data_IF_883562589544
#
_entry.id   IF_883562589544
#
_cell.length_a   1.000
_cell.length_b   1.000
_cell.length_c   1.000
_cell.angle_alpha   90.00
_cell.angle_beta   90.00
_cell.angle_gamma   90.00
#
_symmetry.space_group_name_H-M   'P 1'
#
loop_
_entity.id
_entity.type
_entity.pdbx_description
1 polymer ?
#
# COMPACT_ATOMS: atom_id res chain seq x y z
N UNK A 1 19.31 3.79 -6.10
CA UNK A 1 18.07 2.87 -6.82
C UNK A 1 17.82 1.94 -5.70
N UNK A 2 16.56 2.20 -5.57
CA UNK A 2 15.65 1.46 -4.51
C UNK A 2 14.66 0.57 -5.16
N UNK A 3 14.87 -0.61 -4.36
CA UNK A 3 13.77 -1.94 -4.49
C UNK A 3 13.10 -2.20 -4.02
N UNK A 4 11.34 -2.00 -3.32
CA UNK A 4 10.46 -2.47 -2.61
C UNK A 4 9.92 -3.71 -2.89
N UNK A 5 9.90 -4.72 -2.52
CA UNK A 5 9.06 -5.56 -2.93
C UNK A 5 8.17 -5.65 -1.76
N UNK A 6 6.98 -6.31 -2.30
CA UNK A 6 5.91 -6.31 -0.99
C UNK A 6 4.54 -7.37 -1.98
N UNK A 7 3.69 -7.78 -0.64
CA UNK A 7 2.93 -8.80 -0.66
C UNK A 7 1.85 -8.29 -1.16
N UNK A 8 1.00 -8.63 -2.03
CA UNK A 8 -0.78 -8.13 -2.02
C UNK A 8 -1.93 -8.97 -0.90
N UNK A 9 -1.24 -9.96 -0.72
CA UNK A 9 -2.15 -11.04 0.07
C UNK A 9 -1.65 -12.32 0.53
N UNK A 10 -2.30 -12.97 1.00
CA UNK A 10 -1.95 -14.31 1.67
C UNK A 10 -2.01 -15.21 0.74
N UNK A 11 -3.41 -15.72 -0.18
CA UNK A 11 -3.19 -16.53 -1.22
C UNK A 11 -2.82 -16.31 -2.23
N UNK A 12 -2.69 -15.36 -2.62
CA UNK A 12 -1.95 -14.80 -3.98
C UNK A 12 -0.22 -14.23 -3.87
N UNK A 13 0.54 -15.34 -4.29
CA UNK A 13 1.89 -15.81 -3.93
C UNK A 13 2.51 -14.43 -4.95
N UNK A 14 1.66 -13.24 -5.40
CA UNK A 14 2.34 -12.34 -6.83
C UNK A 14 2.81 -11.34 -5.91
N UNK A 15 4.16 -11.15 -5.50
CA UNK A 15 4.58 -10.03 -5.30
C UNK A 15 4.51 -8.54 -6.63
N UNK A 16 4.00 -7.80 -5.44
CA UNK A 16 4.21 -5.87 -6.25
C UNK A 16 5.78 -5.58 -5.72
N UNK A 17 6.13 -4.79 -6.52
CA UNK A 17 7.45 -4.25 -6.73
C UNK A 17 6.97 -2.79 -7.19
N UNK A 18 7.67 -1.67 -6.22
CA UNK A 18 8.29 -0.32 -6.28
C UNK A 18 9.76 -0.31 -6.51
N UNK A 19 10.03 0.09 -7.52
CA UNK A 19 11.67 0.80 -7.84
C UNK A 19 11.65 2.33 -8.12
N UNK A 20 12.38 2.85 -7.17
CA UNK A 20 12.68 4.41 -7.20
C UNK A 20 13.85 4.57 -8.06
N UNK A 21 14.05 5.28 -8.64
CA UNK A 21 15.04 5.89 -9.65
C UNK A 21 14.78 7.31 -9.48
N UNK A 22 16.12 8.22 -9.82
CA UNK A 22 15.98 9.66 -9.63
C UNK A 22 15.24 10.52 -10.18
N UNK A 23 14.75 9.70 -11.72
CA UNK A 23 13.43 10.88 -12.35
C UNK A 23 12.22 9.70 -12.77
N UNK A 24 12.21 8.75 -11.90
CA UNK A 24 11.00 7.72 -12.49
C UNK A 24 10.41 6.94 -11.14
N UNK A 25 9.59 6.83 -10.76
CA UNK A 25 8.83 5.44 -9.91
C UNK A 25 8.13 4.79 -10.82
N UNK A 26 8.91 3.07 -11.03
CA UNK A 26 8.02 2.47 -11.27
C UNK A 26 7.19 1.25 -10.37
N UNK A 27 5.95 1.19 -10.51
CA UNK A 27 4.73 0.71 -9.75
C UNK A 27 4.52 -0.60 -10.48
N UNK A 28 5.07 -1.95 -10.03
CA UNK A 28 4.36 -2.85 -10.67
C UNK A 28 3.46 -3.42 -10.10
N UNK A 29 2.47 -4.04 -9.85
CA UNK A 29 1.00 -4.16 -9.18
C UNK A 29 0.51 -5.46 -9.74
N UNK A 30 0.85 -6.79 -9.18
CA UNK A 30 -0.17 -8.43 -9.86
C UNK A 30 -1.39 -7.53 -9.67
N UNK A 31 -2.02 -8.15 -10.68
CA UNK A 31 -3.71 -7.93 -10.85
C UNK A 31 -3.94 -9.49 -11.48
N UNK A 32 -5.40 -9.48 -9.95
CA UNK A 32 -5.77 -10.63 -9.86
C UNK A 32 -6.18 -11.64 -11.39
N UNK A 33 -6.58 -10.51 -12.54
CA UNK A 33 -7.26 -11.02 -13.66
C UNK A 33 -6.69 -10.92 -15.04
N UNK A 34 -5.60 -10.07 -14.92
CA UNK A 34 -4.92 -9.16 -16.06
C UNK A 34 -3.56 -9.64 -15.96
N UNK A 35 -2.52 -10.23 -14.66
CA UNK A 35 -1.57 -10.44 -14.70
C UNK A 35 -0.65 -9.23 -14.13
N UNK A 36 0.18 -9.22 -14.81
CA UNK A 36 0.89 -7.61 -13.97
C UNK A 36 0.72 -6.67 -14.84
N UNK A 37 0.61 -5.45 -13.96
CA UNK A 37 0.18 -3.97 -14.37
C UNK A 37 1.38 -3.38 -13.90
N UNK A 38 2.22 -2.62 -14.74
CA UNK A 38 3.11 -1.88 -14.50
C UNK A 38 3.20 -0.39 -14.97
N UNK A 39 3.04 0.48 -14.13
CA UNK A 39 3.22 1.85 -14.38
C UNK A 39 4.30 2.10 -13.84
N UNK A 40 4.82 3.44 -15.02
CA UNK A 40 5.91 4.34 -14.60
C UNK A 40 5.10 5.47 -14.83
N UNK A 41 5.90 6.53 -13.49
CA UNK A 41 4.91 7.81 -13.14
C UNK A 41 6.94 8.50 -12.71
N UNK A 42 6.60 9.93 -13.99
CA UNK A 42 7.86 10.19 -13.74
C UNK A 42 7.88 11.46 -12.32
N UNK A 43 8.95 11.25 -11.58
CA UNK A 43 9.01 11.86 -10.51
C UNK A 43 8.25 13.54 -10.73
N UNK A 44 8.80 14.08 -11.93
CA UNK A 44 8.28 15.74 -12.32
C UNK A 44 6.63 15.29 -12.65
N UNK A 45 5.55 14.57 -12.29
CA UNK A 45 4.46 14.20 -12.51
C UNK A 45 3.82 14.15 -11.07
N UNK A 46 4.24 14.09 -9.96
CA UNK A 46 4.60 13.37 -9.18
C UNK A 46 4.03 14.80 -7.61
N UNK A 47 2.79 14.99 -7.13
CA UNK A 47 2.58 16.32 -6.73
C UNK A 47 2.66 15.67 -5.07
N UNK A 48 2.36 14.91 -4.90
CA UNK A 48 2.68 14.14 -3.57
C UNK A 48 2.75 12.98 -3.38
N UNK A 49 3.02 12.20 -2.04
CA UNK A 49 3.24 10.72 -1.75
C UNK A 49 2.94 10.71 -0.31
N UNK A 50 1.62 9.53 0.00
CA UNK A 50 1.48 9.51 1.30
C UNK A 50 1.71 7.89 2.33
N UNK A 51 2.29 7.34 2.67
CA UNK A 51 2.07 6.27 3.05
C UNK A 51 1.39 5.73 4.62
N UNK A 52 0.25 5.31 4.75
CA UNK A 52 -1.31 5.34 5.67
C UNK A 52 -1.48 4.12 5.85
N UNK A 53 -1.95 3.98 7.16
CA UNK A 53 -2.38 2.35 7.48
C UNK A 53 -3.79 3.14 7.60
N UNK A 54 -4.87 1.87 6.68
CA UNK A 54 -5.84 2.16 6.85
C UNK A 54 -6.53 1.12 7.68
N UNK A 55 -7.46 1.33 8.65
CA UNK A 55 -8.07 -0.14 9.56
C UNK A 55 -9.77 -0.31 8.95
N UNK A 56 -10.04 -1.27 8.95
CA UNK A 56 -11.57 -1.65 8.66
C UNK A 56 -11.92 -2.48 10.01
N UNK A 57 -12.14 -1.72 11.04
CA UNK A 57 -12.89 -2.16 12.09
C UNK A 57 -14.07 -2.80 12.15
N UNK A 58 -14.88 -2.67 11.13
CA UNK A 58 -16.26 -3.12 10.72
C UNK A 58 -15.68 -5.07 10.58
N UNK A 59 -14.68 -5.42 10.29
CA UNK A 59 -14.04 -6.84 9.65
C UNK A 59 -14.08 -7.61 11.36
N UNK A 60 -13.20 -7.00 12.45
CA UNK A 60 -13.14 -7.56 13.07
C UNK A 60 -14.73 -7.57 14.06
N UNK A 61 -15.39 -6.56 13.93
CA UNK A 61 -16.69 -6.56 15.25
C UNK A 61 -17.46 -7.44 14.17
N UNK A 62 -17.36 -7.26 12.57
CA UNK A 62 -18.41 -8.68 12.37
C UNK A 62 -17.78 -10.39 12.41
N UNK A 63 -16.13 -10.60 13.03
CA UNK A 63 -15.18 -11.73 13.46
C UNK A 63 -15.62 -12.26 14.47
N UNK A 64 -15.90 -10.93 15.68
CA UNK A 64 -16.59 -11.40 16.85
C UNK A 64 -18.26 -11.55 17.35
N UNK A 65 -18.42 -11.30 16.23
CA UNK A 65 -19.98 -11.62 16.16
C UNK A 65 -20.16 -13.09 15.74
N UNK A 66 -19.57 -13.35 15.09
CA UNK A 66 -20.12 -14.69 14.12
C UNK A 66 -19.13 -16.11 14.88
N UNK A 67 -17.78 -15.46 15.86
CA UNK A 67 -17.98 -16.24 17.00
C UNK A 67 -18.82 -16.44 18.44
N UNK A 68 -19.46 -15.09 18.34
CA UNK A 68 -20.31 -15.40 19.37
C UNK A 68 -21.67 -16.34 18.73
N UNK A 69 -22.19 -16.31 17.89
CA UNK A 69 -23.26 -17.27 16.98
C UNK A 69 -22.63 -18.61 16.85
N UNK A 70 -21.44 -19.22 16.17
CA UNK A 70 -21.27 -20.20 16.50
C UNK A 70 -20.62 -21.09 17.54
N UNK A 71 -20.50 -20.00 18.58
CA UNK A 71 -20.22 -21.03 19.91
C UNK A 71 -21.19 -21.12 20.33
N UNK A 72 -22.76 -20.25 20.67
CA UNK A 72 -23.37 -20.29 21.08
C UNK A 72 -24.37 -21.44 20.42
N UNK A 73 -24.00 -21.68 18.60
CA UNK A 73 -24.94 -22.94 17.76
C UNK A 73 -24.14 -24.20 18.37
N UNK A 74 -22.15 -24.41 19.15
CA UNK A 74 -21.79 -25.62 19.48
C UNK A 74 -22.56 -25.54 20.85
N UNK A 75 -22.70 -24.88 21.69
CA UNK A 75 -22.96 -25.11 22.96
C UNK A 75 -24.32 -26.02 22.97
N UNK A 76 -25.18 -25.09 22.35
CA UNK A 76 -26.80 -25.69 22.41
C UNK A 76 -26.70 -26.80 21.70
N UNK A 77 -26.35 -27.11 20.95
CA UNK A 77 -26.54 -28.14 19.61
C UNK A 77 -25.48 -29.94 20.58
N UNK A 78 -26.13 -30.96 20.90
CA UNK A 78 -25.28 -32.00 20.72
C UNK A 78 -24.18 -31.70 19.82
N UNK A 79 -23.02 -32.10 19.83
CA UNK A 79 -21.74 -31.88 19.02
C UNK A 79 -21.77 -33.07 17.98
N UNK A 80 -22.69 -32.93 17.17
CA UNK A 80 -22.12 -33.56 15.72
C UNK A 80 -20.92 -33.44 14.71
N UNK A 81 -20.78 -34.26 13.99
CA UNK A 81 -19.19 -34.38 13.03
C UNK A 81 -20.01 -32.62 11.90
N UNK A 82 -20.98 -32.97 11.63
CA UNK A 82 -21.34 -32.31 10.94
C UNK A 82 -21.29 -30.11 11.41
N UNK A 83 -21.64 -30.08 12.90
CA UNK A 83 -21.78 -28.82 13.54
C UNK A 83 -20.04 -28.37 14.07
N UNK A 84 -19.44 -29.70 14.18
CA UNK A 84 -17.41 -29.83 14.19
C UNK A 84 -16.77 -29.00 12.96
N UNK A 85 -17.30 -29.53 11.76
CA UNK A 85 -16.80 -28.97 10.62
C UNK A 85 -17.00 -27.08 10.76
N UNK A 86 -18.58 -27.66 10.44
CA UNK A 86 -18.93 -26.38 10.42
C UNK A 86 -18.58 -25.17 10.71
N UNK A 87 -18.12 -25.31 12.37
CA UNK A 87 -17.13 -24.63 13.32
C UNK A 87 -15.58 -23.93 12.83
N UNK A 88 -15.41 -25.38 12.45
CA UNK A 88 -13.78 -25.27 11.65
C UNK A 88 -13.79 -24.32 10.94
N UNK A 89 -15.12 -24.42 9.62
CA UNK A 89 -14.83 -23.48 8.68
C UNK A 89 -15.19 -22.19 8.89
N UNK A 90 -16.07 -21.83 10.13
CA UNK A 90 -15.83 -20.91 10.97
C UNK A 90 -15.14 -20.43 11.12
N UNK A 91 -13.93 -20.95 12.12
CA UNK A 91 -12.55 -19.99 12.76
C UNK A 91 -11.91 -19.75 11.44
N UNK A 92 -12.01 -20.29 10.41
CA UNK A 92 -11.08 -20.15 9.03
C UNK A 92 -11.62 -18.71 8.23
N UNK A 93 -12.75 -18.44 8.32
CA UNK A 93 -13.36 -17.17 8.18
C UNK A 93 -13.78 -16.11 8.65
N UNK A 94 -13.39 -16.35 10.39
CA UNK A 94 -12.92 -15.41 11.27
C UNK A 94 -11.01 -15.02 10.99
N UNK A 95 -10.39 -16.12 11.19
CA UNK A 95 -9.30 -15.68 11.20
C UNK A 95 -9.16 -14.77 9.39
N UNK A 96 -9.46 -15.01 8.16
CA UNK A 96 -9.54 -14.48 7.10
C UNK A 96 -10.03 -13.28 7.67
N UNK A 97 -10.71 -12.59 8.44
CA UNK A 97 -11.52 -11.23 8.82
C UNK A 97 -10.43 -10.63 9.65
N UNK A 98 -9.61 -11.22 10.52
CA UNK A 98 -8.72 -10.35 11.23
C UNK A 98 -7.19 -10.23 10.81
N UNK A 99 -7.04 -10.99 9.73
CA UNK A 99 -6.07 -10.62 8.67
C UNK A 99 -6.37 -9.68 7.56
N UNK A 100 -7.48 -8.99 7.74
CA UNK A 100 -7.81 -7.49 6.54
C UNK A 100 -8.24 -7.12 7.45
N UNK A 101 -7.54 -7.02 8.61
CA UNK A 101 -8.41 -5.97 9.41
C UNK A 101 -7.30 -4.79 9.37
N UNK A 102 -6.21 -4.54 9.07
CA UNK A 102 -5.09 -3.41 8.96
C UNK A 102 -4.56 -3.91 7.56
N UNK A 103 -4.45 -2.39 6.44
CA UNK A 103 -3.72 -2.66 5.21
C UNK A 103 -3.26 -1.55 4.64
N UNK A 104 -1.74 -1.77 5.32
CA UNK A 104 -0.60 -0.75 4.79
C UNK A 104 -1.46 0.24 2.96
N UNK A 105 -1.35 1.37 2.66
CA UNK A 105 -1.56 2.18 1.29
C UNK A 105 -0.83 3.14 1.21
N UNK A 106 0.06 2.84 0.32
CA UNK A 106 0.69 4.27 -1.04
C UNK A 106 -0.03 5.24 -1.71
N UNK A 107 -0.17 5.87 -1.44
CA UNK A 107 -1.06 7.48 -1.89
C UNK A 107 -0.07 8.01 -2.64
N UNK A 108 -0.32 8.13 -4.68
CA UNK A 108 0.74 8.84 -4.82
C UNK A 108 -0.02 9.52 -5.93
N UNK A 109 -0.51 11.06 -5.59
CA UNK A 109 -1.08 12.07 -5.80
C UNK A 109 -0.21 12.67 -7.42
N UNK A 110 -0.79 12.68 -8.87
CA UNK A 110 -0.15 13.83 -10.04
C UNK A 110 -0.50 14.68 -9.92
N UNK A 111 0.23 16.00 -10.51
CA UNK A 111 0.21 17.26 -10.70
C UNK A 111 -0.81 17.67 -10.92
N UNK A 112 -1.52 16.53 -12.35
CA UNK A 112 -2.94 16.80 -12.61
C UNK A 112 -4.15 16.18 -11.76
N UNK A 113 -3.91 15.88 -10.97
CA UNK A 113 -4.71 15.64 -9.57
C UNK A 113 -5.60 13.82 -9.86
N UNK A 114 -4.55 13.27 -10.62
CA UNK A 114 -5.10 11.88 -10.36
C UNK A 114 -4.16 10.79 -8.84
N UNK A 115 -5.18 10.37 -8.39
CA UNK A 115 -4.38 9.20 -7.33
C UNK A 115 -4.36 7.99 -7.70
N UNK A 116 -3.51 7.74 -7.54
CA UNK A 116 -2.84 6.16 -7.48
C UNK A 116 -2.50 5.45 -6.00
N UNK A 117 -3.38 4.43 -5.84
CA UNK A 117 -2.95 3.86 -5.02
C UNK A 117 -2.68 2.28 -5.04
N UNK A 118 -1.64 2.11 -4.17
CA UNK A 118 -1.32 0.45 -4.06
C UNK A 118 -1.40 0.15 -2.43
N UNK A 119 -2.17 -1.12 -2.75
CA UNK A 119 -2.86 -1.90 -1.40
C UNK A 119 -1.14 -2.77 -0.78
N UNK A 120 -1.03 -2.72 0.22
CA UNK A 120 -0.39 -3.48 1.05
C UNK A 120 -0.65 -4.32 1.79
N UNK A 121 -0.34 -5.49 2.38
CA UNK A 121 -0.56 -6.81 3.29
C UNK A 121 -0.44 -6.33 4.52
N UNK A 122 -1.02 -7.16 5.41
CA UNK A 122 -1.12 -6.62 7.09
C UNK A 122 0.49 -6.31 7.70
N UNK A 123 0.93 -7.39 6.65
CA UNK A 123 2.75 -7.74 7.01
C UNK A 123 3.96 -6.93 6.68
N UNK A 124 2.96 -6.34 5.47
CA UNK A 124 4.57 -5.60 4.61
C UNK A 124 4.08 -3.89 4.71
N UNK A 125 2.91 -3.43 5.46
CA UNK A 125 2.73 -2.11 5.89
C UNK A 125 3.14 -1.00 6.12
N UNK A 126 4.30 -1.91 6.92
CA UNK A 126 5.22 -0.82 6.98
C UNK A 126 6.34 -0.34 5.33
N UNK A 127 6.24 -0.92 4.88
CA UNK A 127 6.66 -0.99 3.44
C UNK A 127 5.97 0.44 2.60
N UNK A 128 4.66 0.12 2.85
CA UNK A 128 4.13 1.58 2.34
C UNK A 128 4.63 3.03 3.07
N UNK A 129 5.31 2.89 4.58
CA UNK A 129 5.86 3.99 4.88
C UNK A 129 7.10 3.95 4.46
N UNK A 130 7.96 2.99 3.79
CA UNK A 130 9.04 3.13 3.22
C UNK A 130 9.51 3.32 1.83
N UNK A 131 8.72 3.35 1.14
CA UNK A 131 7.78 3.72 -0.51
C UNK A 131 7.70 5.13 -0.50
N UNK A 132 7.12 5.37 0.52
CA UNK A 132 6.73 6.73 0.58
C UNK A 132 7.50 7.60 0.57
N UNK A 133 8.61 7.29 2.07
CA UNK A 133 9.75 7.97 2.36
C UNK A 133 10.65 7.90 1.10
N UNK A 134 10.95 7.26 0.38
CA UNK A 134 11.95 6.85 -0.13
C UNK A 134 11.41 7.73 -1.79
N UNK A 135 10.36 7.76 -2.01
CA UNK A 135 9.68 8.53 -3.29
C UNK A 135 10.00 10.29 -2.61
N UNK A 136 9.19 10.43 -1.56
CA UNK A 136 9.70 12.09 -0.83
C UNK A 136 11.22 11.66 -0.85
N UNK A 137 11.94 11.44 -0.64
CA UNK A 137 13.40 11.83 -0.62
C UNK A 137 14.18 12.33 -1.89
N UNK A 138 13.64 11.60 -3.08
CA UNK A 138 13.58 12.19 -4.54
C UNK A 138 12.89 12.73 -4.77
N UNK A 139 11.88 13.51 -4.50
CA UNK A 139 11.35 14.38 -4.80
C UNK A 139 12.02 15.66 -4.21
N UNK A 140 12.01 15.70 -2.59
CA UNK A 140 13.00 16.40 -1.81
C UNK A 140 14.14 17.16 -2.52
N UNK A 141 14.91 16.03 -2.91
CA UNK A 141 16.79 16.67 -4.01
C UNK A 141 16.32 16.82 -4.79
N UNK A 142 15.01 17.03 -5.68
CA UNK A 142 15.12 17.26 -7.27
C UNK A 142 14.57 18.69 -7.13
N UNK A 143 13.45 19.03 -5.81
CA UNK A 143 13.19 20.91 -5.71
C UNK A 143 14.50 21.20 -5.17
N UNK A 144 15.62 20.91 -4.44
CA UNK A 144 16.48 21.18 -4.25
C UNK A 144 17.99 21.67 -5.18
N UNK A 145 17.61 21.12 -6.13
CA UNK A 145 18.07 21.12 -7.87
C UNK A 145 17.92 21.84 -8.29
N UNK A 146 16.66 22.01 -8.71
CA UNK A 146 15.87 23.01 -9.08
C UNK A 146 15.72 24.49 -8.51
N UNK A 147 15.71 24.56 -6.77
CA UNK A 147 16.14 25.99 -6.46
C UNK A 147 17.25 26.38 -6.72
N UNK A 148 18.21 25.49 -6.16
CA UNK A 148 20.02 25.86 -7.11
C UNK A 148 20.20 26.12 -8.37
N UNK A 149 19.93 25.73 -9.38
CA UNK A 149 19.59 26.06 -10.41
C UNK A 149 19.35 27.41 -11.10
N UNK A 150 18.35 27.66 -9.87
CA UNK A 150 17.39 28.85 -10.47
C UNK A 150 17.92 30.28 -9.88
N UNK A 151 18.47 29.94 -8.61
CA UNK A 151 20.15 30.79 -7.69
C UNK A 151 20.86 30.85 -9.08
N UNK A 152 21.56 29.82 -8.99
CA UNK A 152 22.35 30.21 -10.27
C UNK A 152 22.10 31.00 -11.27
N UNK A 153 21.75 30.97 -11.85
CA UNK A 153 20.75 31.66 -12.91
C UNK A 153 20.60 33.26 -12.64
N UNK A 154 20.18 33.43 -11.33
CA UNK A 154 19.50 34.89 -11.33
C UNK A 154 21.20 35.39 -10.99
N UNK A 155 22.05 34.83 -10.29
CA UNK A 155 23.43 35.40 -9.84
C UNK A 155 24.33 35.23 -11.30
N UNK A 156 24.05 34.70 -12.19
CA UNK A 156 24.61 34.96 -13.74
C UNK A 156 23.97 35.89 -14.50
N UNK A 157 22.72 36.40 -14.00
CA UNK A 157 22.56 37.24 -15.21
C UNK A 157 22.57 38.04 -14.53
N UNK A 158 22.49 38.64 -12.84
CA UNK A 158 22.70 39.57 -12.18
C UNK A 158 24.54 40.45 -12.49
N UNK A 159 25.32 39.16 -12.83
CA UNK A 159 26.65 39.86 -13.53
C UNK A 159 26.60 40.09 -14.36
N UNK A 160 25.86 39.24 -15.63
CA UNK A 160 25.99 39.95 -16.97
C UNK A 160 25.08 41.50 -17.37
N UNK A 161 24.47 41.67 -15.93
CA UNK A 161 23.97 43.20 -16.35
C UNK A 161 25.09 44.01 -15.48
N UNK A 162 25.92 44.26 -15.70
CA UNK A 162 27.32 45.14 -14.89
C UNK A 162 27.89 44.82 -16.25
#
# INVERSE_FOLDING_TARGET
>A
MEDIVFRRGLVNRSKGRIRIEENMVTLTVPNKWAGVRTERISVAHIASVEGVTVYHYQRPLAAVLFLILGVERVVTEAPTFESIIGFALLLIIVAGLFLKFKEGVLRLTTTAGQTKTVFFFMFDEDKAYDAAAGINAVLTARMNDTNMRRQTDRIVDAINRK
#
